data_IF_578547411611
#
_entry.id   IF_578547411611
#
_cell.length_a   1.000
_cell.length_b   1.000
_cell.length_c   1.000
_cell.angle_alpha   90.00
_cell.angle_beta   90.00
_cell.angle_gamma   90.00
#
_symmetry.space_group_name_H-M   'P 1'
#
loop_
_entity.id
_entity.type
_entity.pdbx_description
1 polymer ?
#
# COMPACT_ATOMS: atom_id res chain seq x y z
N UNK A 1 -9.59 -17.11 12.53
CA UNK A 1 -8.64 -16.58 11.52
C UNK A 1 -7.43 -16.10 11.85
N UNK A 2 -6.77 -16.56 11.14
CA UNK A 2 -5.44 -16.29 11.49
C UNK A 2 -4.60 -15.21 10.69
N UNK A 3 -3.68 -14.26 11.75
CA UNK A 3 -3.35 -13.04 11.37
C UNK A 3 -2.81 -13.23 10.08
N UNK A 4 -2.82 -13.35 8.65
CA UNK A 4 -1.72 -13.38 8.22
C UNK A 4 -0.82 -12.22 8.24
N UNK A 5 0.02 -12.45 8.39
CA UNK A 5 1.40 -11.21 8.85
C UNK A 5 1.77 -11.39 7.76
N UNK A 6 1.59 -10.32 6.82
CA UNK A 6 2.30 -10.09 5.25
C UNK A 6 3.44 -10.12 6.35
N UNK A 7 4.65 -9.67 4.93
CA UNK A 7 5.66 -10.03 5.20
C UNK A 7 6.46 -8.49 5.08
N UNK A 8 6.80 -8.28 5.87
CA UNK A 8 7.68 -6.88 6.09
C UNK A 8 8.10 -6.17 4.22
N UNK A 9 8.36 -7.17 3.37
CA UNK A 9 9.04 -7.35 1.70
C UNK A 9 7.61 -7.03 1.26
N UNK A 10 6.19 -7.07 1.94
CA UNK A 10 4.92 -7.45 0.74
C UNK A 10 4.62 -5.63 0.83
N UNK A 11 4.50 -5.22 2.06
CA UNK A 11 4.31 -4.07 2.54
C UNK A 11 5.49 -2.94 2.17
N UNK A 12 6.59 -3.34 1.97
CA UNK A 12 7.33 -2.26 1.25
C UNK A 12 7.19 -2.28 -0.62
N UNK A 13 6.91 -3.46 -0.86
CA UNK A 13 6.48 -3.36 -2.27
C UNK A 13 5.33 -2.47 -2.54
N UNK A 14 4.34 -2.85 -1.59
CA UNK A 14 3.28 -1.85 -1.76
C UNK A 14 3.30 -0.22 -1.97
N UNK A 15 3.94 -0.40 -0.62
CA UNK A 15 4.17 1.78 -0.59
C UNK A 15 5.03 2.05 -1.58
N UNK A 16 6.05 1.02 -2.31
CA UNK A 16 7.05 1.87 -3.58
C UNK A 16 6.56 1.64 -4.36
N UNK A 17 5.01 1.00 -4.79
CA UNK A 17 4.13 1.02 -5.92
C UNK A 17 2.99 2.28 -5.59
N UNK A 18 2.75 2.88 -4.56
CA UNK A 18 2.30 4.07 -4.49
C UNK A 18 3.23 5.20 -4.10
N UNK A 19 4.36 5.54 -4.57
CA UNK A 19 5.91 6.32 -4.40
C UNK A 19 5.97 6.50 -5.91
N UNK A 20 5.61 5.26 -6.87
CA UNK A 20 5.97 4.95 -8.19
C UNK A 20 4.79 5.96 -9.14
N UNK A 21 3.65 6.00 -7.83
CA UNK A 21 2.00 5.96 -8.88
C UNK A 21 2.50 7.81 -8.58
N UNK A 22 2.72 8.11 -7.38
CA UNK A 22 2.52 9.41 -7.05
C UNK A 22 3.36 10.60 -7.83
N UNK A 23 5.03 9.84 -7.95
CA UNK A 23 6.20 9.89 -9.25
C UNK A 23 5.20 10.63 -10.69
N UNK A 24 4.11 9.54 -10.91
CA UNK A 24 3.78 9.96 -12.38
C UNK A 24 2.22 10.92 -12.44
N UNK A 25 2.20 11.90 -11.21
CA UNK A 25 1.34 13.15 -10.65
C UNK A 25 -0.12 12.29 -10.81
N UNK A 26 -0.37 11.44 -10.20
CA UNK A 26 -1.43 10.70 -9.29
C UNK A 26 -1.59 10.82 -8.21
N UNK A 27 -2.98 11.54 -7.92
CA UNK A 27 -3.43 12.21 -6.61
C UNK A 27 -3.08 10.37 -5.35
N UNK A 28 -2.44 11.09 -4.31
CA UNK A 28 -1.77 9.60 -3.00
C UNK A 28 -3.27 8.79 -2.90
N UNK A 29 -4.66 9.38 -2.74
CA UNK A 29 -5.83 8.56 -2.30
C UNK A 29 -5.83 7.72 -3.51
N UNK A 30 -6.20 8.24 -4.64
CA UNK A 30 -6.14 7.08 -6.43
C UNK A 30 -4.91 6.05 -5.92
N UNK A 31 -3.84 6.11 -5.90
CA UNK A 31 -2.68 5.44 -5.64
C UNK A 31 -3.05 4.30 -4.54
N UNK A 32 -3.49 5.16 -3.47
CA UNK A 32 -3.79 3.85 -2.40
C UNK A 32 -4.89 2.98 -2.80
N UNK A 33 -5.82 3.65 -3.30
CA UNK A 33 -6.70 2.77 -4.03
C UNK A 33 -6.80 2.09 -4.98
N UNK A 34 -5.57 2.35 -5.87
CA UNK A 34 -5.25 1.31 -6.67
C UNK A 34 -4.38 0.31 -6.61
N UNK A 35 -3.63 0.66 -5.21
CA UNK A 35 -2.59 -0.76 -4.69
C UNK A 35 -3.32 -1.25 -3.94
N UNK A 36 -4.65 -0.94 -3.55
CA UNK A 36 -5.96 -1.52 -2.55
C UNK A 36 -4.85 -1.76 -1.15
N UNK A 37 -4.33 -0.95 -0.49
CA UNK A 37 -3.81 -0.42 0.66
C UNK A 37 -4.65 -0.03 1.57
N UNK A 38 -5.64 -0.76 2.44
CA UNK A 38 -6.09 -0.02 3.45
C UNK A 38 -5.77 0.45 4.67
N UNK A 39 -5.93 1.98 5.06
CA UNK A 39 -5.28 2.07 6.35
C UNK A 39 -4.94 1.62 7.35
N UNK A 40 -6.38 0.34 7.10
CA UNK A 40 -6.28 -0.70 8.34
C UNK A 40 -5.13 -1.33 8.47
N UNK A 41 -4.52 -1.85 7.15
CA UNK A 41 -3.67 -2.44 7.22
C UNK A 41 -1.56 -2.47 7.57
N UNK A 42 -2.11 -1.19 7.94
CA UNK A 42 -0.87 -0.68 8.77
C UNK A 42 -0.94 -0.16 10.42
N UNK A 43 -2.28 -0.49 10.47
CA UNK A 43 -2.79 0.26 12.18
C UNK A 43 -3.36 -1.05 13.04
N UNK A 44 -2.96 -2.24 13.07
CA UNK A 44 -3.43 -3.47 13.63
C UNK A 44 -2.17 -3.98 14.56
#
# INVERSE_FOLDING_TARGET
MGIKRHKPEEILTKLRQVDVLVGQRMSRIDAIREVQITEQTFYR
#
